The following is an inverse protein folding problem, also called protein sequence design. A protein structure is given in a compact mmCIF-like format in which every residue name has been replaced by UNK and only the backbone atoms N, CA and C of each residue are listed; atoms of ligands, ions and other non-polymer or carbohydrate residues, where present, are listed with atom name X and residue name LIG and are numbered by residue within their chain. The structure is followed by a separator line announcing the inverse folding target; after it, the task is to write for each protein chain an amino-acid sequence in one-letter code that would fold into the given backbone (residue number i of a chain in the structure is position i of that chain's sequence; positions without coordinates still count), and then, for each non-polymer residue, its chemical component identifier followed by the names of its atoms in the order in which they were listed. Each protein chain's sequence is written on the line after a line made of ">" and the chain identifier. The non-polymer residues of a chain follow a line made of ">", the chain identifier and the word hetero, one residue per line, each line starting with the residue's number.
data_IF_088261895210
#
_entry.id   IF_088261895210
#
_cell.length_a   1.000
_cell.length_b   1.000
_cell.length_c   1.000
_cell.angle_alpha   90.00
_cell.angle_beta   90.00
_cell.angle_gamma   90.00
#
_symmetry.space_group_name_H-M   'P 1'
#
loop_
_entity.id
_entity.type
_entity.pdbx_description
1 polymer ?
#
# COMPACT_ATOMS: atom_id res chain seq x y z
N UNK A 1 6.87 3.57 7.01
CA UNK A 1 8.19 4.80 6.74
C UNK A 1 7.59 4.75 5.32
N UNK A 2 7.55 5.75 4.29
CA UNK A 2 7.25 6.00 3.24
C UNK A 2 7.82 5.64 2.06
N UNK A 3 6.86 5.13 0.70
CA UNK A 3 7.74 3.89 0.08
C UNK A 3 8.00 5.42 -1.16
N UNK A 4 9.04 4.82 -1.17
CA UNK A 4 9.95 5.68 -2.49
C UNK A 4 9.45 4.78 -3.54
N UNK A 5 10.28 5.52 -5.29
CA UNK A 5 10.01 5.33 -6.36
C UNK A 5 10.97 3.81 -6.37
N UNK A 6 12.22 3.91 -5.49
CA UNK A 6 13.02 2.33 -5.71
C UNK A 6 11.90 1.49 -4.44
N UNK A 7 11.96 1.39 -3.37
CA UNK A 7 10.98 0.72 -3.29
C UNK A 7 9.91 -0.03 -3.45
N UNK A 8 9.19 1.20 -4.51
CA UNK A 8 7.78 0.12 -4.94
C UNK A 8 8.30 -0.78 -5.91
N UNK A 9 9.72 -0.46 -6.74
CA UNK A 9 9.80 -1.44 -7.76
C UNK A 9 10.11 -2.11 -7.16
N UNK A 10 11.18 -2.61 -5.83
CA UNK A 10 11.45 -4.12 -5.23
C UNK A 10 10.06 -4.31 -4.52
N UNK A 11 8.97 -3.89 -4.63
CA UNK A 11 7.97 -4.71 -4.04
C UNK A 11 7.74 -6.16 -4.75
N UNK A 12 7.63 -6.02 -6.15
CA UNK A 12 7.87 -7.50 -6.73
C UNK A 12 9.37 -8.17 -6.34
N UNK A 13 10.10 -8.19 -5.90
CA UNK A 13 10.87 -8.49 -5.23
C UNK A 13 10.89 -10.20 -4.26
N UNK A 14 11.74 -11.01 -3.89
CA UNK A 14 11.48 -11.52 -2.89
C UNK A 14 11.77 -11.18 -1.08
N UNK A 15 12.48 -10.29 -1.18
CA UNK A 15 12.82 -9.85 0.08
C UNK A 15 11.61 -9.05 0.69
N UNK A 16 10.30 -9.20 0.23
CA UNK A 16 9.04 -8.21 0.49
C UNK A 16 7.68 -9.30 0.68
N UNK A 17 7.01 -9.05 1.73
CA UNK A 17 6.32 -10.05 2.07
C UNK A 17 5.17 -10.12 0.40
N UNK A 18 4.89 -11.56 0.27
CA UNK A 18 3.72 -11.32 -0.56
C UNK A 18 2.63 -11.02 -0.74
N UNK A 19 2.24 -10.86 0.83
CA UNK A 19 0.79 -10.12 0.88
C UNK A 19 0.89 -8.72 0.76
N UNK A 20 1.94 -8.25 0.82
CA UNK A 20 2.30 -6.53 0.54
C UNK A 20 2.15 -6.85 -1.53
N UNK A 21 2.74 -7.71 -2.16
CA UNK A 21 2.85 -7.23 -3.18
C UNK A 21 1.48 -7.53 -3.87
N UNK A 22 0.30 -8.72 -3.30
CA UNK A 22 -0.81 -9.25 -3.76
C UNK A 22 -1.47 -7.87 -3.31
N UNK A 23 -1.67 -6.67 -2.62
CA UNK A 23 -1.69 -5.50 -1.59
C UNK A 23 -1.67 -4.54 -2.87
N UNK A 24 -0.74 -4.31 -3.01
CA UNK A 24 0.19 -3.65 -4.15
C UNK A 24 -0.45 -3.30 -5.36
N UNK A 25 -0.94 -4.63 -6.02
CA UNK A 25 -1.08 -5.19 -7.32
C UNK A 25 -2.64 -4.90 -7.31
N UNK A 26 -3.54 -4.77 -6.34
CA UNK A 26 -4.69 -4.63 -6.59
C UNK A 26 -4.99 -2.73 -6.76
N UNK A 27 -3.99 -1.88 -6.15
CA UNK A 27 -4.03 -0.40 -6.36
C UNK A 27 -3.35 -0.11 -7.17
N UNK A 28 -3.84 1.14 -7.97
CA UNK A 28 -3.08 1.74 -8.72
C UNK A 28 -1.92 2.22 -8.44
N UNK A 29 -0.91 2.21 -9.82
CA UNK A 29 0.45 2.93 -9.70
C UNK A 29 0.84 3.85 -8.89
N UNK A 30 1.56 4.40 -8.04
CA UNK A 30 1.59 5.95 -7.99
C UNK A 30 2.95 6.20 -9.11
N UNK A 31 3.44 5.60 -9.94
CA UNK A 31 4.56 5.85 -10.61
C UNK A 31 3.71 5.53 -12.68
N UNK A 32 3.94 6.25 -13.08
CA UNK A 32 3.39 6.31 -14.81
C UNK A 32 3.85 5.07 -15.38
N UNK A 33 5.03 4.49 -14.92
CA UNK A 33 5.41 3.40 -15.66
C UNK A 33 5.16 2.13 -15.55
N UNK A 34 4.58 1.60 -16.60
CA UNK A 34 4.24 0.24 -16.71
C UNK A 34 4.95 -1.14 -16.29
N UNK A 35 6.22 -0.95 -16.23
CA UNK A 35 7.34 -1.85 -16.42
C UNK A 35 6.87 -2.69 -14.80
N UNK A 36 6.92 -1.69 -13.50
CA UNK A 36 6.78 -2.24 -12.60
C UNK A 36 5.55 -3.28 -11.96
N UNK A 37 4.13 -3.06 -12.76
CA UNK A 37 3.08 -3.57 -12.69
C UNK A 37 3.31 -4.83 -13.00
N UNK A 38 4.12 -4.86 -14.51
CA UNK A 38 4.19 -6.08 -14.90
C UNK A 38 5.14 -7.29 -13.95
N UNK A 39 6.03 -6.78 -13.53
CA UNK A 39 7.01 -7.64 -12.31
C UNK A 39 6.29 -7.61 -11.12
N UNK A 40 5.58 -7.03 -10.54
CA UNK A 40 4.16 -7.35 -9.54
C UNK A 40 3.20 -8.29 -10.20
N UNK A 41 2.79 -7.87 -11.26
CA UNK A 41 2.00 -9.06 -11.21
C UNK A 41 2.71 -10.86 -11.67
N UNK A 42 4.10 -10.77 -12.34
CA UNK A 42 4.42 -11.95 -12.26
C UNK A 42 4.55 -12.53 -10.94
N UNK A 43 5.07 -11.48 -9.86
CA UNK A 43 5.38 -11.75 -8.51
C UNK A 43 4.10 -12.47 -7.91
N UNK A 44 2.70 -12.05 -8.07
CA UNK A 44 1.40 -11.93 -7.67
C UNK A 44 1.01 -13.87 -8.38
N UNK A 45 2.06 -14.32 -9.56
CA UNK A 45 1.14 -15.42 -10.28
C UNK A 45 1.96 -16.54 -9.34
N UNK A 46 2.50 -16.31 -8.62
CA UNK A 46 3.36 -17.25 -8.15
C UNK A 46 2.81 -17.98 -6.41
N UNK A 47 1.33 -17.03 -6.19
CA UNK A 47 0.60 -16.81 -5.27
C UNK A 47 -1.01 -16.80 -5.28
N UNK A 48 -1.16 -16.68 -6.41
CA UNK A 48 -2.86 -16.26 -6.53
C UNK A 48 -2.96 -16.97 -8.34
N UNK A 49 -3.87 -17.81 -8.41
CA UNK A 49 -4.23 -18.15 -10.52
C UNK A 49 -3.94 -16.56 -10.51
N UNK A 50 -3.65 -16.79 -12.20
CA UNK A 50 -3.61 -16.08 -13.01
C UNK A 50 -5.31 -15.62 -13.61
N UNK A 51 -5.66 -16.41 -13.41
CA UNK A 51 -7.22 -15.96 -13.48
C UNK A 51 -7.81 -14.58 -12.42
N UNK A 52 -7.30 -15.43 -11.69
CA UNK A 52 -7.70 -13.96 -10.79
C UNK A 52 -7.17 -12.40 -10.97
N UNK A 53 -6.19 -12.76 -11.08
CA UNK A 53 -5.21 -11.37 -11.12
C UNK A 53 -5.54 -10.72 -12.43
N UNK A 54 -6.03 -11.31 -13.94
CA UNK A 54 -6.73 -10.98 -15.04
C UNK A 54 -8.00 -10.04 -14.66
N UNK A 55 -8.90 -10.56 -13.56
CA UNK A 55 -10.00 -9.71 -12.96
C UNK A 55 -9.58 -8.50 -12.38
N UNK A 56 -8.55 -8.24 -12.16
CA UNK A 56 -8.36 -7.02 -11.38
C UNK A 56 -8.30 -5.86 -12.34
N UNK A 57 -8.89 -4.59 -12.21
CA UNK A 57 -8.90 -3.55 -13.07
C UNK A 57 -7.80 -3.18 -13.75
N UNK A 58 -7.68 -2.91 -14.92
CA UNK A 58 -6.72 -2.60 -15.89
C UNK A 58 -5.83 -1.10 -14.89
N UNK A 59 -4.91 -1.27 -14.39
CA UNK A 59 -4.41 0.39 -13.81
C UNK A 59 -4.70 -0.28 -12.58
N UNK A 60 -5.46 -0.86 -12.11
CA UNK A 60 -5.77 -1.47 -10.30
C UNK A 60 -7.25 -0.33 -10.02
N UNK A 61 -7.19 -0.08 -8.97
CA UNK A 61 -8.09 0.88 -8.30
C UNK A 61 -7.56 1.99 -7.68
N UNK A 62 -7.87 2.81 -8.06
CA UNK A 62 -7.79 4.64 -7.54
C UNK A 62 -8.10 4.84 -5.74
N UNK A 63 -6.67 5.28 -5.09
CA UNK A 63 -7.09 5.88 -3.62
C UNK A 63 -8.43 6.19 -3.45
N UNK A 64 -9.24 7.16 -4.01
CA UNK A 64 -10.26 7.40 -4.15
C UNK A 64 -11.22 6.30 -3.97
N UNK A 65 -10.88 5.34 -5.16
CA UNK A 65 -11.88 4.16 -4.74
C UNK A 65 -11.78 3.28 -4.34
N UNK A 66 -10.62 2.93 -3.54
CA UNK A 66 -10.22 2.04 -2.53
C UNK A 66 -11.32 2.80 -0.89
N UNK A 67 -10.90 3.84 -0.79
CA UNK A 67 -11.39 4.28 0.34
C UNK A 67 -13.22 4.30 0.75
N UNK A 68 -13.53 4.92 -0.69
CA UNK A 68 -15.28 4.29 -0.94
C UNK A 68 -15.50 3.18 -0.88
N UNK A 69 -15.01 2.26 -1.54
CA UNK A 69 -15.16 0.82 -1.57
C UNK A 69 -14.83 -0.06 0.35
N UNK A 70 -13.56 0.68 0.61
CA UNK A 70 -13.23 -0.48 1.68
C UNK A 70 -13.28 0.62 3.39
N UNK A 71 -13.82 0.97 3.41
CA UNK A 71 -12.96 2.22 4.69
C UNK A 71 -14.17 1.64 5.68
N UNK A 72 -15.44 0.99 5.21
CA UNK A 72 -16.06 0.25 6.24
C UNK A 72 -16.42 -0.97 6.24
N UNK A 73 -15.18 -1.95 6.07
CA UNK A 73 -15.50 -3.08 5.90
C UNK A 73 -13.92 -3.47 6.08
N UNK A 74 -13.67 -4.83 7.10
CA UNK A 74 -12.35 -6.01 7.27
C UNK A 74 -11.63 -5.02 6.82
N UNK A 75 -11.73 -5.08 5.44
CA UNK A 75 -10.36 -4.40 4.45
C UNK A 75 -9.98 -3.28 4.12
N UNK A 76 -10.24 -2.20 5.22
CA UNK A 76 -10.38 -0.93 5.20
C UNK A 76 -8.49 -0.34 5.19
N UNK A 77 -7.83 -1.89 5.44
CA UNK A 77 -6.32 -1.65 5.97
C UNK A 77 -5.62 -1.47 4.49
N UNK A 78 -6.26 -2.20 3.29
CA UNK A 78 -6.01 -1.97 1.92
C UNK A 78 -6.42 -0.53 1.72
N UNK A 79 -7.53 0.35 1.79
CA UNK A 79 -7.12 1.76 1.83
C UNK A 79 -5.91 2.71 2.08
N UNK A 80 -5.53 2.12 3.50
CA UNK A 80 -4.73 3.14 4.42
C UNK A 80 -3.32 2.16 3.36
N UNK A 81 -3.07 1.54 2.61
CA UNK A 81 -2.01 0.99 2.26
C UNK A 81 -2.06 1.69 0.67
N UNK A 82 -2.89 2.62 0.03
CA UNK A 82 -2.79 3.17 -1.00
C UNK A 82 -2.58 4.32 -0.57
N UNK A 83 -3.19 5.07 0.36
CA UNK A 83 -2.48 5.92 1.13
C UNK A 83 -1.27 5.93 1.10
N UNK A 84 -0.38 4.90 1.88
CA UNK A 84 1.08 4.55 1.46
C UNK A 84 1.93 5.09 0.74
N UNK A 85 1.68 4.33 -0.28
CA UNK A 85 1.89 4.32 -1.94
C UNK A 85 1.79 5.51 -2.52
N UNK A 86 0.83 6.35 -2.44
CA UNK A 86 0.58 7.75 -2.65
C UNK A 86 1.39 8.66 -2.02
N UNK A 87 1.81 8.62 -0.61
CA UNK A 87 2.08 9.65 0.69
C UNK A 87 0.80 10.52 0.64
N UNK A 88 -0.04 10.10 1.25
CA UNK A 88 -1.05 10.90 1.18
C UNK A 88 -2.18 10.61 2.29
N UNK A 89 -1.44 10.08 3.44
CA UNK A 89 -1.59 9.48 4.84
C UNK A 89 -1.87 10.79 5.80
N UNK A 90 -0.86 12.01 5.42
CA UNK A 90 -1.13 12.76 6.01
C UNK A 90 -0.16 13.10 7.51
N UNK A 91 0.85 12.01 7.16
CA UNK A 91 1.55 10.99 8.42
C UNK A 91 3.32 11.64 8.07
N UNK A 92 3.81 13.10 8.65
CA UNK A 92 4.81 12.35 8.32
C UNK A 92 5.90 11.50 7.84
N UNK A 93 5.54 10.63 9.24
CA UNK A 93 6.66 9.18 8.38
C UNK A 93 6.43 8.13 7.53
N UNK A 94 5.07 8.28 7.06
CA UNK A 94 4.21 7.73 6.15
C UNK A 94 4.43 8.09 4.85
N UNK A 95 4.45 9.78 4.61
CA UNK A 95 4.39 10.32 3.32
C UNK A 95 5.95 10.98 2.83
N UNK A 96 7.25 10.50 3.84
CA UNK A 96 8.09 10.80 3.75
C UNK A 96 9.19 9.80 3.39
N UNK A 97 9.68 9.85 2.28
CA UNK A 97 10.99 8.92 2.34
C UNK A 97 12.42 9.69 2.32
N UNK A 98 13.43 8.36 2.33
CA UNK A 98 14.30 9.11 2.72
C UNK A 98 15.08 10.31 1.86
N UNK A 99 15.20 9.94 0.99
CA UNK A 99 15.35 10.91 -0.55
C UNK A 99 14.79 12.37 -0.28
N UNK A 100 13.34 12.44 0.16
CA UNK A 100 11.95 13.49 0.39
C UNK A 100 12.97 13.90 1.61
N UNK A 101 13.29 13.35 2.39
CA UNK A 101 13.93 14.04 3.85
C UNK A 101 15.34 14.77 3.47
N UNK A 102 16.37 14.11 3.01
CA UNK A 102 17.34 14.56 2.40
C UNK A 102 17.61 15.44 1.48
N UNK A 103 16.89 15.46 0.00
CA UNK A 103 16.45 16.25 -1.25
C UNK A 103 15.51 17.80 -0.63
N UNK A 104 14.71 17.46 0.06
CA UNK A 104 13.21 18.62 -0.28
C UNK A 104 13.43 19.50 0.82
N UNK A 105 14.66 20.33 1.00
CA UNK A 105 15.36 21.05 1.97
C UNK A 105 14.50 22.23 2.99
N UNK A 106 14.46 20.75 4.02
CA UNK A 106 14.13 21.80 5.65
C UNK A 106 13.90 20.13 6.10
N UNK A 107 14.93 20.21 6.97
CA UNK A 107 14.32 19.13 7.82
C UNK A 107 13.35 20.13 9.05
N UNK A 108 12.74 19.03 9.72
CA UNK A 108 11.42 19.91 10.88
C UNK A 108 12.38 20.63 11.46
N UNK A 109 11.95 21.61 12.63
CA UNK A 109 12.59 22.66 13.39
C UNK A 109 12.56 21.61 14.29
N UNK A 110 13.72 21.69 15.42
CA UNK A 110 13.59 20.86 16.66
C UNK A 110 13.21 21.67 17.76
N UNK A 111 11.81 22.12 17.83
CA UNK A 111 11.21 22.93 18.48
C UNK A 111 9.90 21.77 19.31
N UNK A 112 9.50 22.23 20.52
CA UNK A 112 8.53 21.45 21.30
C UNK A 112 7.29 21.25 20.58
N UNK A 113 7.01 22.05 20.21
CA UNK A 113 5.66 22.01 18.75
C UNK A 113 5.73 20.59 18.03
N UNK A 114 7.03 20.61 17.29
CA UNK A 114 7.38 19.80 16.27
C UNK A 114 7.53 18.83 16.55
N UNK A 115 7.97 18.39 17.92
CA UNK A 115 8.07 16.91 18.65
C UNK A 115 7.48 16.33 19.49
N UNK A 116 6.23 17.11 19.48
CA UNK A 116 4.36 16.72 19.86
C UNK A 116 3.82 16.25 18.71
N UNK A 117 3.77 17.46 17.27
CA UNK A 117 3.51 16.75 16.30
C UNK A 117 3.83 15.30 16.11
N UNK A 118 5.21 14.99 15.81
CA UNK A 118 6.18 13.90 15.37
C UNK A 118 5.80 13.01 16.57
N UNK A 119 5.81 13.29 17.79
CA UNK A 119 5.57 11.94 18.42
C UNK A 119 3.96 11.29 18.44
N UNK A 120 2.83 12.05 18.03
CA UNK A 120 1.71 11.49 17.44
C UNK A 120 1.68 10.92 16.19
N UNK A 121 2.03 11.58 15.26
CA UNK A 121 2.56 11.09 13.98
C UNK A 121 3.17 9.57 14.22
N UNK A 122 4.02 9.35 15.26
CA UNK A 122 4.85 8.19 15.38
C UNK A 122 3.81 7.05 15.61
N UNK A 123 3.02 7.52 16.77
CA UNK A 123 2.31 6.71 17.48
C UNK A 123 0.93 5.95 16.31
N UNK A 124 0.28 6.48 15.52
CA UNK A 124 -0.48 6.56 13.99
C UNK A 124 -0.28 6.06 13.33
N UNK A 125 0.97 5.94 13.09
CA UNK A 125 2.32 5.41 12.09
C UNK A 125 2.27 4.03 12.46
N UNK A 126 2.59 3.73 13.33
CA UNK A 126 2.53 2.18 14.31
C UNK A 126 1.26 1.49 13.92
N UNK A 127 -0.11 2.29 14.09
CA UNK A 127 -1.03 1.67 14.12
C UNK A 127 -1.41 0.97 13.02
N UNK A 128 -1.56 2.12 11.74
CA UNK A 128 -1.66 2.07 10.01
C UNK A 128 -0.76 0.59 10.22
N UNK A 129 0.76 0.81 10.12
CA UNK A 129 1.38 -0.25 9.84
C UNK A 129 1.13 -1.59 10.30
N UNK A 130 0.52 -1.49 11.69
CA UNK A 130 0.14 -2.73 12.38
C UNK A 130 -1.60 -3.28 11.50
N UNK A 131 -2.45 -2.59 11.20
CA UNK A 131 -3.69 -2.64 10.42
C UNK A 131 -3.04 -3.19 9.19
N UNK A 132 -2.33 -2.91 8.85
CA UNK A 132 -1.71 -3.19 7.13
C UNK A 132 -0.95 -4.76 7.03
N UNK A 133 -0.19 -4.83 8.62
CA UNK A 133 0.61 -6.15 8.80
C UNK A 133 -0.92 -7.42 8.97
N UNK A 134 -1.25 -7.10 9.64
CA UNK A 134 -2.48 -7.81 9.37
C UNK A 134 -3.36 -8.38 8.68
N UNK A 135 -3.75 -7.31 7.76
CA UNK A 135 -4.21 -7.38 6.17
C UNK A 135 -2.81 -8.57 5.53
N UNK A 136 -1.74 -8.27 5.77
CA UNK A 136 -0.88 -9.64 5.21
C UNK A 136 -0.70 -10.31 5.29
N UNK A 137 -0.91 -10.44 6.49
CA UNK A 137 -0.90 -12.03 7.39
C UNK A 137 -2.63 -12.73 7.10
N UNK A 138 -3.49 -12.00 6.97
CA UNK A 138 -4.40 -12.97 6.41
C UNK A 138 -4.56 -13.17 5.31
N UNK A 139 -4.05 -12.46 3.75
CA UNK A 139 -3.98 -12.54 2.81
C UNK A 139 -2.63 -13.99 2.34
N UNK A 140 -1.67 -13.73 3.47
CA UNK A 140 -0.55 -15.13 3.49
C UNK A 140 -0.94 -16.35 3.84
N UNK A 141 -2.13 -16.42 4.61
CA UNK A 141 -2.64 -17.75 5.50
C UNK A 141 -3.44 -18.41 4.27
N UNK A 142 -4.18 -18.05 3.27
CA UNK A 142 -4.62 -18.61 2.26
C UNK A 142 -5.07 -17.75 1.22
N UNK A 143 -4.13 -17.51 0.13
CA UNK A 143 -3.84 -16.14 -0.73
C UNK A 143 -5.13 -16.04 -2.19
N UNK A 144 -5.57 -17.14 -2.45
CA UNK A 144 -6.21 -17.29 -3.66
C UNK A 144 -7.55 -16.71 -3.00
N UNK A 145 -8.30 -17.32 -2.16
CA UNK A 145 -8.96 -17.36 -1.38
C UNK A 145 -9.13 -15.91 -0.38
N UNK A 146 -8.74 -15.20 -0.25
CA UNK A 146 -8.85 -14.44 0.13
C UNK A 146 -8.55 -12.84 -0.49
N UNK A 147 -7.69 -12.70 -1.62
CA UNK A 147 -7.47 -12.04 -2.73
C UNK A 147 -8.74 -12.13 -3.70
N UNK A 148 -9.39 -13.16 -3.75
CA UNK A 148 -10.67 -13.53 -4.66
C UNK A 148 -11.77 -12.45 -3.93
N UNK A 149 -11.78 -12.98 -2.43
CA UNK A 149 -13.07 -12.23 -1.49
C UNK A 149 -12.70 -10.77 -1.38
N UNK A 150 -11.80 -10.47 -1.53
CA UNK A 150 -11.59 -8.53 -1.63
C UNK A 150 -11.80 -8.05 -3.41
N UNK A 151 -11.11 -9.01 -4.14
CA UNK A 151 -11.72 -8.76 -5.49
C UNK A 151 -13.13 -8.43 -5.60
N UNK A 152 -13.57 -9.66 -5.21
CA UNK A 152 -14.81 -9.38 -5.53
C UNK A 152 -15.97 -8.61 -4.88
N UNK A 153 -15.39 -8.12 -4.14
CA UNK A 153 -15.97 -6.84 -3.17
C UNK A 153 -15.77 -5.30 -4.11
N UNK A 154 -14.97 -5.40 -4.30
CA UNK A 154 -13.97 -4.30 -5.03
C UNK A 154 -14.99 -4.41 -6.55
N UNK A 155 -15.15 -5.43 -7.09
CA UNK A 155 -15.86 -5.30 -8.19
C UNK A 155 -17.58 -4.96 -8.59
N UNK A 156 -17.60 -5.31 -7.34
CA UNK A 156 -19.40 -5.31 -6.67
C UNK A 156 -19.68 -4.36 -6.57
N UNK A 157 -18.91 -3.19 -6.19
CA UNK A 157 -19.26 -1.85 -5.27
C UNK A 157 -18.39 -0.72 -5.93
N UNK A 158 -17.89 -0.69 -7.32
CA UNK A 158 -17.12 -0.27 -8.51
C UNK A 158 -18.29 0.26 -9.13
#
# INVERSE_FOLDING_TARGET
>A
RGISWDDYHEIATSDWRFGAQLMAYLIESPYEEGDARIALAEACAEHVPVELLQRVPEGGISVDEAHRILDNTPYKALALWADILCANTGNFFLDTDYEMLWSGGALPEWDQETVEILTRHWQQANLIEQEILDLYEVLEGDPATRFGEILNLILERR
#
